data_IF_580055211186
#
_entry.id   IF_580055211186
#
_cell.length_a   1.000
_cell.length_b   1.000
_cell.length_c   1.000
_cell.angle_alpha   90.00
_cell.angle_beta   90.00
_cell.angle_gamma   90.00
#
_symmetry.space_group_name_H-M   'P 1'
#
loop_
_entity.id
_entity.type
_entity.pdbx_description
1 polymer ?
#
# COMPACT_ATOMS: atom_id res chain seq x y z
N UNK A 1 16.09 -9.21 3.52
CA UNK A 1 14.78 -8.39 3.39
C UNK A 1 15.20 -7.41 4.87
N UNK A 2 15.84 -7.65 5.46
CA UNK A 2 16.63 -7.72 6.84
C UNK A 2 16.87 -5.77 6.44
N UNK A 3 16.79 -4.66 7.48
CA UNK A 3 17.31 -3.69 7.65
C UNK A 3 16.07 -2.68 6.48
N UNK A 4 15.18 -3.30 5.49
CA UNK A 4 14.36 -2.55 4.38
C UNK A 4 13.54 -2.18 5.20
N UNK A 5 12.83 -1.31 4.69
CA UNK A 5 11.63 -0.36 5.29
C UNK A 5 10.49 -0.81 3.81
N UNK A 6 9.19 -1.51 3.94
CA UNK A 6 8.46 -1.52 3.21
C UNK A 6 7.01 -0.97 3.40
N UNK A 7 6.50 -0.11 2.28
CA UNK A 7 4.96 0.05 2.63
C UNK A 7 4.29 -1.08 1.27
N UNK A 8 3.42 -1.30 2.49
CA UNK A 8 2.27 -2.69 1.19
C UNK A 8 0.90 -2.13 1.17
N UNK A 9 0.36 -1.40 0.34
CA UNK A 9 -1.12 -0.70 -0.05
C UNK A 9 -1.98 -2.41 -0.03
N UNK A 10 -3.34 -1.86 1.10
CA UNK A 10 -4.36 -2.99 1.34
C UNK A 10 -4.12 -4.31 1.53
N UNK A 11 -3.14 -4.26 2.99
CA UNK A 11 -2.04 -5.07 3.51
C UNK A 11 -3.18 -5.95 4.44
N UNK A 12 -4.34 -5.92 4.35
CA UNK A 12 -5.04 -6.51 5.46
C UNK A 12 -5.70 -7.58 5.34
N UNK A 13 -5.82 -8.21 3.58
CA UNK A 13 -5.74 -9.69 3.31
C UNK A 13 -5.32 -9.55 1.72
N UNK A 14 -5.74 -10.92 1.40
CA UNK A 14 -5.47 -11.39 0.35
C UNK A 14 -3.77 -11.44 -0.04
N UNK A 15 -3.55 -11.05 -0.98
CA UNK A 15 -2.20 -10.83 -1.89
C UNK A 15 -1.24 -9.93 -0.77
N UNK A 16 -1.99 -8.71 -0.54
CA UNK A 16 -1.35 -7.69 -0.17
C UNK A 16 -0.64 -8.32 1.59
N UNK A 17 -2.00 -9.07 2.67
CA UNK A 17 -1.25 -9.85 3.44
C UNK A 17 -0.41 -10.41 3.30
N UNK A 18 -0.51 -11.49 2.38
CA UNK A 18 0.87 -12.73 2.17
C UNK A 18 2.01 -12.43 1.98
N UNK A 19 1.82 -11.00 1.08
CA UNK A 19 3.46 -10.64 0.84
C UNK A 19 3.90 -9.32 2.00
N UNK A 20 2.87 -9.26 2.46
CA UNK A 20 3.53 -8.28 4.17
C UNK A 20 4.08 -9.30 5.13
N UNK A 21 3.28 -10.69 4.85
CA UNK A 21 3.59 -11.80 5.61
C UNK A 21 5.08 -12.42 5.38
N UNK A 22 5.32 -12.54 4.03
CA UNK A 22 6.53 -13.19 3.34
C UNK A 22 7.98 -11.81 3.56
N UNK A 23 7.54 -10.70 3.27
CA UNK A 23 8.32 -9.52 3.79
C UNK A 23 9.23 -9.76 5.00
N UNK A 24 8.01 -9.44 5.96
CA UNK A 24 8.71 -9.21 7.23
C UNK A 24 9.26 -10.42 7.75
N UNK A 25 9.05 -12.30 7.29
CA UNK A 25 9.48 -13.03 7.47
C UNK A 25 10.68 -13.24 7.29
N UNK A 26 11.22 -12.28 6.13
CA UNK A 26 12.64 -11.96 5.51
C UNK A 26 13.12 -10.84 5.88
N UNK A 27 12.67 -10.17 7.40
CA UNK A 27 13.48 -8.96 8.54
C UNK A 27 12.93 -7.87 7.78
N UNK A 28 12.28 -7.65 7.17
CA UNK A 28 11.84 -6.66 6.45
C UNK A 28 10.58 -5.43 7.62
N UNK A 29 10.86 -4.14 8.00
CA UNK A 29 10.13 -3.47 8.74
C UNK A 29 9.06 -3.27 7.50
N UNK A 30 7.78 -3.62 7.85
CA UNK A 30 6.29 -3.54 6.85
C UNK A 30 5.22 -2.48 7.51
N UNK A 31 5.04 -1.72 6.68
CA UNK A 31 3.71 -0.94 6.83
C UNK A 31 3.11 -1.25 6.17
N UNK A 32 1.70 -1.41 6.49
CA UNK A 32 0.77 -2.15 5.45
C UNK A 32 -0.42 -0.77 5.59
N UNK A 33 -1.36 -1.05 4.68
CA UNK A 33 -2.99 0.16 4.80
C UNK A 33 -3.55 -0.80 4.85
N UNK A 34 -4.83 -0.25 5.20
CA UNK A 34 -6.51 -0.32 5.33
C UNK A 34 -7.54 0.54 5.54
N UNK A 35 -8.50 0.49 5.06
CA UNK A 35 -9.57 1.48 5.55
C UNK A 35 -9.85 2.04 6.80
N UNK A 36 -9.94 0.82 7.37
CA UNK A 36 -10.23 0.51 9.27
C UNK A 36 -9.02 0.32 9.71
N UNK A 37 -8.90 1.04 10.81
CA UNK A 37 -8.08 0.93 11.34
C UNK A 37 -7.73 -0.11 12.29
N UNK A 38 -9.17 -0.42 13.06
CA UNK A 38 -9.00 -1.92 14.12
C UNK A 38 -8.67 -2.86 13.33
N UNK A 39 -9.18 -3.35 11.93
CA UNK A 39 -8.53 -4.78 11.04
C UNK A 39 -7.45 -3.92 10.51
N UNK A 40 -6.71 -3.01 10.31
CA UNK A 40 -5.53 -2.58 9.73
C UNK A 40 -4.47 -3.15 11.18
N UNK A 41 -4.85 -2.97 12.43
CA UNK A 41 -3.87 -3.18 13.77
C UNK A 41 -4.06 -4.46 13.44
N UNK A 42 -4.90 -5.05 14.03
CA UNK A 42 -5.44 -6.82 13.73
C UNK A 42 -4.45 -7.67 12.55
N UNK A 43 -4.19 -6.95 11.45
CA UNK A 43 -3.42 -7.88 10.07
C UNK A 43 -2.32 -7.58 10.80
N UNK A 44 -2.08 -6.49 11.08
CA UNK A 44 -0.40 -5.99 11.55
C UNK A 44 0.09 -6.26 12.78
N UNK A 45 -0.87 -6.84 13.89
CA UNK A 45 -0.16 -7.72 14.84
C UNK A 45 0.20 -8.96 14.51
N UNK A 46 -1.14 -9.85 13.69
CA UNK A 46 -1.45 -11.29 12.87
C UNK A 46 0.42 -11.18 12.44
N UNK A 47 0.50 -10.50 11.31
CA UNK A 47 2.15 -10.58 10.51
C UNK A 47 3.43 -10.01 11.76
N UNK A 48 3.50 -8.99 12.78
CA UNK A 48 4.18 -9.31 13.87
C UNK A 48 4.24 -10.45 14.52
N UNK A 49 3.65 -11.25 14.29
CA UNK A 49 3.50 -12.70 15.04
C UNK A 49 4.42 -13.60 14.24
N UNK A 50 4.59 -13.41 12.48
CA UNK A 50 5.54 -13.84 12.30
C UNK A 50 7.20 -13.98 12.70
N UNK A 51 8.08 -15.53 12.79
CA UNK A 51 8.80 -15.29 13.17
C UNK A 51 10.15 -14.83 12.22
N UNK A 52 11.28 -13.96 12.48
CA UNK A 52 11.86 -12.81 12.10
C UNK A 52 11.20 -11.64 11.16
N UNK A 53 9.83 -11.42 11.95
CA UNK A 53 9.42 -9.95 11.96
C UNK A 53 10.03 -8.68 12.79
N UNK A 54 10.68 -8.17 12.10
CA UNK A 54 10.84 -6.93 13.08
C UNK A 54 10.19 -5.89 13.71
N UNK A 55 9.54 -5.52 13.01
CA UNK A 55 8.29 -4.66 12.91
C UNK A 55 6.96 -4.20 11.83
N UNK A 56 5.99 -4.20 12.30
CA UNK A 56 4.98 -4.06 11.50
C UNK A 56 4.32 -3.06 11.95
N UNK A 57 3.89 -1.80 10.91
CA UNK A 57 3.31 -0.55 11.16
C UNK A 57 1.84 -0.37 10.55
N UNK A 58 0.96 -0.12 11.02
CA UNK A 58 -0.60 0.12 10.52
C UNK A 58 -1.22 1.56 10.47
N UNK A 59 -1.09 1.64 8.75
CA UNK A 59 -1.92 3.33 8.71
C UNK A 59 -2.97 2.77 8.03
N UNK A 60 -4.35 3.73 8.62
CA UNK A 60 -5.79 3.67 8.20
C UNK A 60 -5.95 4.50 7.22
N UNK A 61 -6.79 4.61 6.14
CA UNK A 61 -6.32 5.22 4.69
C UNK A 61 -7.57 5.16 3.87
N UNK A 62 -8.14 5.98 3.38
CA UNK A 62 -9.37 5.49 2.33
C UNK A 62 -8.54 6.07 1.05
N UNK A 63 -7.79 5.07 0.04
CA UNK A 63 -6.93 5.25 -0.91
C UNK A 63 -8.20 5.86 -2.08
N UNK A 64 -9.50 5.58 -2.07
CA UNK A 64 -9.95 6.37 -2.76
C UNK A 64 -10.50 7.76 -2.95
N UNK A 65 -10.09 8.40 -2.04
CA UNK A 65 -9.92 9.90 -1.97
C UNK A 65 -8.80 10.64 -1.42
N UNK A 66 -8.60 11.58 -2.65
CA UNK A 66 -7.30 11.96 -2.42
C UNK A 66 -6.38 12.47 -1.88
N UNK A 67 -7.60 13.01 -0.58
CA UNK A 67 -6.95 13.65 0.56
C UNK A 67 -6.27 12.57 1.80
N UNK A 68 -7.10 10.95 1.77
CA UNK A 68 -6.58 10.03 2.27
C UNK A 68 -5.59 9.95 1.84
N UNK A 69 -5.25 9.78 0.57
CA UNK A 69 -3.59 9.47 -0.21
C UNK A 69 -2.75 10.37 0.13
N UNK A 70 -2.89 12.01 0.52
CA UNK A 70 -1.76 12.65 0.83
C UNK A 70 -1.65 12.64 2.11
N UNK A 71 -2.74 12.17 3.29
CA UNK A 71 -2.50 11.82 4.85
C UNK A 71 -1.41 10.83 5.04
N UNK A 72 -2.04 9.55 4.12
CA UNK A 72 -1.08 8.55 4.51
C UNK A 72 0.71 8.65 3.89
N UNK A 73 0.61 9.65 2.73
CA UNK A 73 1.86 9.56 2.26
C UNK A 73 2.54 10.54 3.43
N UNK A 74 1.60 11.71 4.22
CA UNK A 74 2.34 12.38 5.25
C UNK A 74 2.62 11.15 6.39
N UNK A 75 2.13 10.43 6.83
CA UNK A 75 2.39 9.52 7.69
C UNK A 75 3.34 8.37 7.54
N UNK A 76 2.99 8.26 6.35
CA UNK A 76 4.57 7.23 5.89
C UNK A 76 6.38 8.19 6.30
N UNK A 77 5.80 9.37 5.73
CA UNK A 77 7.22 10.10 5.47
C UNK A 77 7.43 10.43 6.68
N UNK A 78 6.73 10.73 7.89
CA UNK A 78 7.44 10.73 9.29
C UNK A 78 7.60 9.55 9.99
N UNK A 79 6.91 8.57 9.64
CA UNK A 79 7.22 7.02 10.16
C UNK A 79 8.54 6.06 9.57
N UNK A 80 8.82 6.69 8.20
CA UNK A 80 9.85 5.89 7.81
C UNK A 80 11.21 6.96 7.28
N UNK A 81 11.86 7.42 7.47
CA UNK A 81 13.51 8.02 7.22
C UNK A 81 13.85 7.56 6.06
N UNK A 82 13.38 5.81 6.10
CA UNK A 82 14.24 5.33 4.65
C UNK A 82 12.83 4.29 4.21
N UNK A 83 12.70 4.79 3.07
CA UNK A 83 11.59 3.58 2.33
C UNK A 83 12.31 3.05 0.70
N UNK A 84 12.53 1.48 1.02
CA UNK A 84 13.14 0.87 0.11
C UNK A 84 12.12 0.25 -1.11
N UNK A 85 10.73 0.00 -0.91
CA UNK A 85 10.09 -0.58 -1.45
C UNK A 85 8.81 -0.25 -1.31
N UNK A 86 7.87 0.19 -2.33
CA UNK A 86 6.33 1.12 -2.37
C UNK A 86 5.79 -0.15 -3.06
N UNK A 87 4.74 -1.42 -2.35
CA UNK A 87 4.18 -2.03 -3.22
C UNK A 87 3.05 -1.55 -3.24
N UNK A 88 2.32 -1.26 -4.47
CA UNK A 88 0.80 -0.75 -4.87
C UNK A 88 0.36 -1.03 -5.19
N UNK A 89 -0.65 -2.22 -4.29
CA UNK A 89 -1.44 -3.40 -4.60
C UNK A 89 -2.81 -3.44 -3.81
N UNK A 90 -2.68 -2.23 -3.27
CA UNK A 90 -4.25 -1.91 -2.97
C UNK A 90 -5.29 -2.02 -4.67
N UNK A 91 -6.31 -2.46 -4.66
CA UNK A 91 -7.11 -2.24 -6.28
C UNK A 91 -8.77 -3.36 -5.86
N UNK A 92 -9.30 -3.04 -6.74
CA UNK A 92 -10.56 -3.88 -6.80
C UNK A 92 -11.64 -3.80 -7.84
N UNK A 93 -12.44 -4.52 -8.03
CA UNK A 93 -12.97 -4.19 -9.26
C UNK A 93 -14.85 -4.34 -8.23
N UNK A 94 -15.43 -3.38 -9.15
CA UNK A 94 -17.41 -2.93 -9.11
C UNK A 94 -17.52 -3.16 -10.50
N UNK A 95 -18.57 -4.05 -10.29
CA UNK A 95 -19.55 -4.19 -11.50
C UNK A 95 -20.58 -3.16 -11.88
N UNK A 96 -20.78 -2.34 -10.66
CA UNK A 96 -21.63 -1.12 -11.15
C UNK A 96 -21.05 0.14 -11.24
N UNK A 97 -20.65 1.12 -11.69
CA UNK A 97 -20.31 2.78 -11.62
C UNK A 97 -20.72 3.25 -10.34
N UNK A 98 -19.13 3.67 -9.59
CA UNK A 98 -19.53 4.62 -8.28
C UNK A 98 -18.56 5.36 -8.49
N UNK A 99 -19.21 7.01 -7.72
CA UNK A 99 -18.22 7.65 -7.99
C UNK A 99 -17.88 8.15 -6.31
N UNK A 100 -16.38 8.39 -6.18
CA UNK A 100 -15.82 8.65 -4.97
C UNK A 100 -16.66 10.14 -4.32
N UNK A 101 -15.85 10.81 -3.06
CA UNK A 101 -16.43 12.08 -2.77
C UNK A 101 -15.58 13.24 -3.65
N UNK A 102 -14.46 12.57 -3.98
CA UNK A 102 -13.49 13.62 -5.15
C UNK A 102 -14.45 13.75 -6.85
N UNK A 103 -15.76 13.22 -6.84
CA UNK A 103 -16.21 13.32 -7.85
C UNK A 103 -15.76 12.13 -9.05
N UNK A 104 -14.82 11.02 -8.53
CA UNK A 104 -14.08 10.54 -9.92
C UNK A 104 -14.68 9.33 -9.67
N UNK A 105 -14.70 8.49 -11.03
CA UNK A 105 -15.10 7.08 -11.12
C UNK A 105 -14.49 6.16 -10.06
N UNK A 106 -14.81 5.50 -9.49
CA UNK A 106 -14.16 5.08 -8.23
C UNK A 106 -13.05 3.46 -8.39
N UNK A 107 -13.83 3.11 -9.31
CA UNK A 107 -12.39 1.94 -9.92
C UNK A 107 -11.15 2.61 -10.18
N UNK A 108 -10.97 3.45 -11.13
CA UNK A 108 -10.26 4.50 -11.69
C UNK A 108 -9.31 5.30 -10.43
N UNK A 109 -9.98 5.47 -9.51
CA UNK A 109 -10.07 6.61 -8.65
C UNK A 109 -8.84 5.70 -7.57
N UNK A 110 -9.23 4.13 -7.27
CA UNK A 110 -8.88 3.28 -6.43
C UNK A 110 -7.10 2.47 -6.88
N UNK A 111 -7.71 2.50 -8.23
CA UNK A 111 -6.68 0.96 -8.82
C UNK A 111 -5.53 2.30 -9.94
N UNK A 112 -5.81 3.28 -10.34
CA UNK A 112 -4.95 4.09 -10.84
C UNK A 112 -4.77 5.45 -10.48
N UNK A 113 -5.61 6.31 -9.68
CA UNK A 113 -4.84 7.77 -9.26
C UNK A 113 -4.53 7.44 -8.04
N UNK A 114 -5.08 6.74 -7.19
CA UNK A 114 -4.61 6.12 -5.62
C UNK A 114 -3.11 5.75 -5.74
N UNK A 115 -2.65 4.56 -6.60
CA UNK A 115 -1.24 4.15 -6.91
C UNK A 115 -0.25 5.68 -7.26
N UNK A 116 -0.69 6.11 -8.68
CA UNK A 116 0.14 7.11 -8.92
C UNK A 116 0.26 8.48 -7.82
N UNK A 117 -0.93 9.23 -7.49
CA UNK A 117 -0.75 9.79 -6.77
C UNK A 117 0.17 9.65 -5.16
N UNK A 118 0.16 8.14 -4.59
CA UNK A 118 0.90 7.74 -3.36
C UNK A 118 2.75 8.14 -3.80
N UNK A 119 2.41 7.32 -5.33
CA UNK A 119 4.25 6.97 -6.03
C UNK A 119 4.50 8.57 -6.30
N UNK A 120 3.95 9.19 -6.14
CA UNK A 120 4.57 10.88 -6.67
C UNK A 120 4.45 12.08 -5.15
N UNK A 121 3.71 11.34 -4.22
CA UNK A 121 4.17 12.36 -3.03
C UNK A 121 5.19 11.24 -2.11
N UNK A 122 5.45 10.14 -2.57
CA UNK A 122 7.04 9.04 -1.69
C UNK A 122 8.34 8.79 -2.60
N UNK A 123 7.97 9.79 -3.78
CA UNK A 123 9.06 9.85 -4.88
C UNK A 123 10.51 10.22 -4.44
N UNK A 124 10.68 11.57 -3.63
CA UNK A 124 11.63 11.68 -3.33
C UNK A 124 12.26 11.14 -2.31
N UNK A 125 11.23 10.74 -1.05
CA UNK A 125 12.13 9.39 -0.16
C UNK A 125 12.53 8.31 -0.69
N UNK A 126 11.39 7.55 -1.90
CA UNK A 126 12.02 6.43 -2.43
C UNK A 126 13.65 6.22 -2.95
N UNK A 127 13.61 7.89 -3.89
CA UNK A 127 14.82 8.03 -4.82
C UNK A 127 16.42 8.48 -3.63
N UNK A 128 15.95 9.09 -2.00
CA UNK A 128 16.79 8.79 -1.21
C UNK A 128 17.31 8.00 -0.55
N UNK A 129 16.41 6.88 -0.92
CA UNK A 129 16.16 5.92 -0.12
C UNK A 129 17.56 4.63 -1.07
N UNK A 130 17.87 5.17 -2.50
CA UNK A 130 18.23 4.05 -3.77
C UNK A 130 19.68 2.82 -3.15
N UNK A 131 19.16 2.04 -3.27
CA UNK A 131 18.51 1.34 -4.41
C UNK A 131 16.98 0.88 -3.87
N UNK A 132 15.48 1.78 -4.35
CA UNK A 132 14.97 1.33 -3.92
C UNK A 132 13.76 0.86 -4.84
N UNK A 133 12.46 0.22 -4.99
CA UNK A 133 12.19 -0.26 -6.01
C UNK A 133 10.21 0.21 -5.72
N UNK A 134 9.48 0.48 -6.66
CA UNK A 134 8.31 0.07 -6.93
C UNK A 134 7.35 -0.62 -7.27
N UNK A 135 6.91 -1.54 -7.28
CA UNK A 135 6.22 -2.77 -7.73
C UNK A 135 4.09 -2.49 -7.38
N UNK A 136 3.83 -2.59 -8.53
CA UNK A 136 2.67 -2.05 -8.72
C UNK A 136 2.41 -4.19 -9.42
N UNK A 137 0.62 -4.03 -8.18
CA UNK A 137 0.17 -5.23 -8.71
C UNK A 137 -1.04 -5.20 -9.83
N UNK A 138 -0.58 -6.22 -10.44
CA UNK A 138 -1.51 -5.56 -11.65
C UNK A 138 -2.59 -7.34 -11.97
N UNK A 139 -3.41 -7.28 -12.99
CA UNK A 139 -4.64 -8.08 -13.32
C UNK A 139 -4.55 -8.75 -14.90
N UNK A 140 -4.52 -10.27 -14.97
CA UNK A 140 -4.65 -10.60 -16.48
C UNK A 140 -5.73 -10.09 -17.07
N UNK A 141 -6.69 -9.79 -16.88
CA UNK A 141 -7.70 -8.96 -16.97
C UNK A 141 -8.09 -7.84 -17.94
N UNK A 142 -6.48 -7.09 -17.69
CA UNK A 142 -6.15 -6.07 -19.06
C UNK A 142 -5.84 -6.62 -19.99
N UNK A 143 -5.03 -7.46 -20.37
CA UNK A 143 -5.16 -8.43 -21.64
C UNK A 143 -6.82 -8.33 -22.13
N UNK A 144 -7.99 -8.22 -21.82
CA UNK A 144 -9.24 -8.24 -22.55
C UNK A 144 -9.90 -6.87 -22.41
N UNK A 145 -9.29 -6.12 -21.69
CA UNK A 145 -9.61 -4.81 -21.82
C UNK A 145 -9.88 -3.64 -23.17
N UNK A 146 -10.49 -3.25 -23.98
CA UNK A 146 -10.42 -2.38 -24.94
C UNK A 146 -10.45 -0.75 -24.12
N UNK A 147 -9.71 0.17 -25.19
CA UNK A 147 -10.02 1.32 -24.85
C UNK A 147 -10.78 1.95 -26.46
#
# INVERSE_FOLDING_TARGET
>A
MAGKSVLVTGGTGGIGKATAIGLAALGARVGITGRDLARTEAAAAAIRATPGSPAVDAFAADMSVQAGVRRLAAQVLDTYPRLDVLVNNVGGFWAHRHVTADGLEHTFALNHLAPFLLTSLLLDRLTASAPARIITVSSAAHARARI
#
